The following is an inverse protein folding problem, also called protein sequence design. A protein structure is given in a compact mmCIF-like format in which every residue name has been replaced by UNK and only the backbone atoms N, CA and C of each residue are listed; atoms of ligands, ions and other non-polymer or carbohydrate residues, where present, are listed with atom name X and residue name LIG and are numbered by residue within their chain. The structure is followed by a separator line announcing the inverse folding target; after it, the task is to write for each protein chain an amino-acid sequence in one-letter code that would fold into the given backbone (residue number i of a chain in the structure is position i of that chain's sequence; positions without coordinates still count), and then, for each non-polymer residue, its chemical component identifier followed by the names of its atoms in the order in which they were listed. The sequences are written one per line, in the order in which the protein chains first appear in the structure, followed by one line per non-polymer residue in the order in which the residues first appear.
data_IF_173278866809
#
_entry.id   IF_173278866809
#
_cell.length_a   1.000
_cell.length_b   1.000
_cell.length_c   1.000
_cell.angle_alpha   90.00
_cell.angle_beta   90.00
_cell.angle_gamma   90.00
#
_symmetry.space_group_name_H-M   'P 1'
#
loop_
_entity.id
_entity.type
_entity.pdbx_description
1 polymer ?
#
# COMPACT_ATOMS: atom_id res chain seq x y z
N UNK A 1 -13.36 18.25 -30.89
CA UNK A 1 -12.66 18.61 -32.04
C UNK A 1 -12.97 19.57 -32.88
N UNK A 2 -14.12 19.99 -32.78
CA UNK A 2 -14.56 21.50 -33.81
C UNK A 2 -13.66 22.69 -32.90
N UNK A 3 -14.11 22.72 -31.95
CA UNK A 3 -13.77 24.21 -30.90
C UNK A 3 -12.03 24.10 -31.17
N UNK A 4 -11.39 23.39 -31.38
CA UNK A 4 -9.91 23.18 -31.54
C UNK A 4 -9.22 24.18 -32.77
N UNK A 5 -10.14 23.68 -33.93
CA UNK A 5 -9.89 23.95 -35.14
C UNK A 5 -10.26 25.20 -35.49
N UNK A 6 -11.37 25.97 -35.00
CA UNK A 6 -11.70 27.65 -35.05
C UNK A 6 -11.03 28.07 -34.70
N UNK A 7 -10.37 27.79 -33.16
CA UNK A 7 -8.99 28.29 -32.69
C UNK A 7 -7.95 28.79 -32.82
N UNK A 8 -7.77 27.52 -33.74
CA UNK A 8 -6.39 27.73 -34.97
C UNK A 8 -6.50 28.59 -36.04
N UNK A 9 -7.39 29.24 -36.25
CA UNK A 9 -7.92 29.75 -37.75
C UNK A 9 -7.93 30.95 -36.79
N UNK A 10 -8.98 31.38 -35.75
CA UNK A 10 -8.82 32.83 -35.57
C UNK A 10 -7.32 33.41 -34.30
N UNK A 11 -5.99 32.29 -34.94
CA UNK A 11 -4.69 32.68 -34.72
C UNK A 11 -4.17 33.28 -35.70
N UNK A 12 -4.61 32.31 -36.35
CA UNK A 12 -4.01 32.66 -38.45
C UNK A 12 -4.25 33.86 -38.66
N UNK A 13 -5.42 34.84 -38.60
CA UNK A 13 -6.30 35.50 -39.06
C UNK A 13 -5.83 37.08 -38.49
N UNK A 14 -4.59 36.85 -37.27
CA UNK A 14 -4.23 38.15 -36.53
C UNK A 14 -2.70 38.56 -37.01
N UNK A 15 -2.94 38.74 -38.51
CA UNK A 15 -1.06 39.59 -38.48
C UNK A 15 -0.74 40.62 -37.96
N UNK A 16 -1.29 41.03 -36.64
CA UNK A 16 -1.04 42.47 -36.57
C UNK A 16 -0.02 41.79 -35.24
N UNK A 17 1.69 42.55 -35.27
CA UNK A 17 2.19 42.19 -34.06
C UNK A 17 1.55 41.75 -32.58
N UNK A 18 0.99 42.26 -32.38
CA UNK A 18 0.25 42.48 -31.19
C UNK A 18 -0.54 41.20 -30.89
N UNK A 19 -1.39 40.91 -31.62
CA UNK A 19 -2.03 39.65 -31.39
C UNK A 19 -1.13 38.12 -30.96
N UNK A 20 0.32 38.35 -31.62
CA UNK A 20 1.24 37.01 -30.98
C UNK A 20 1.27 37.25 -29.29
N UNK A 21 1.49 38.67 -29.25
CA UNK A 21 1.73 38.18 -28.02
C UNK A 21 0.58 38.10 -26.86
N UNK A 22 -0.50 38.57 -27.02
CA UNK A 22 -1.74 38.38 -26.57
C UNK A 22 -1.99 36.79 -26.20
N UNK A 23 -1.86 35.90 -27.58
CA UNK A 23 -1.86 34.75 -27.63
C UNK A 23 -1.26 33.88 -26.35
N UNK A 24 -0.05 34.48 -26.63
CA UNK A 24 1.61 33.88 -25.67
C UNK A 24 0.88 34.13 -23.98
N UNK A 25 0.36 35.28 -23.78
CA UNK A 25 -0.07 35.64 -22.46
C UNK A 25 -1.12 34.43 -22.13
N UNK A 26 -2.31 34.89 -23.19
CA UNK A 26 -3.38 33.63 -23.02
C UNK A 26 -2.54 32.34 -22.46
N UNK A 27 -1.71 31.28 -23.55
CA UNK A 27 -1.37 30.44 -23.49
C UNK A 27 -0.69 29.94 -21.62
N UNK A 28 0.17 30.85 -21.26
CA UNK A 28 0.68 30.87 -20.46
C UNK A 28 -0.01 30.77 -18.87
N UNK A 29 -1.52 32.02 -19.26
CA UNK A 29 -2.43 32.45 -17.67
C UNK A 29 -3.20 30.47 -17.97
N UNK A 30 -3.32 30.30 -18.67
CA UNK A 30 -4.19 29.19 -18.97
C UNK A 30 -3.25 27.93 -18.22
N UNK A 31 -1.96 27.42 -18.95
CA UNK A 31 -1.28 26.52 -18.23
C UNK A 31 -1.04 26.35 -16.57
N UNK A 32 -0.87 28.12 -16.29
CA UNK A 32 -0.68 28.49 -14.85
C UNK A 32 -1.68 27.85 -14.44
N UNK A 33 -3.18 28.34 -14.55
CA UNK A 33 -4.34 27.86 -13.99
C UNK A 33 -4.97 26.43 -13.93
N UNK A 34 -4.70 25.84 -15.15
CA UNK A 34 -4.47 24.31 -15.16
C UNK A 34 -3.36 23.44 -14.23
N UNK A 35 -1.80 24.09 -14.20
CA UNK A 35 -1.40 23.24 -13.06
C UNK A 35 -2.15 23.74 -11.67
N UNK A 36 -2.71 24.68 -11.32
CA UNK A 36 -2.94 24.98 -10.03
C UNK A 36 -4.35 24.15 -9.72
N UNK A 37 -4.67 23.91 -10.82
CA UNK A 37 -6.44 22.98 -10.24
C UNK A 37 -5.71 21.74 -10.28
N UNK A 38 -4.94 21.36 -11.46
CA UNK A 38 -4.21 19.86 -11.06
C UNK A 38 -3.57 19.59 -9.25
N UNK A 39 -2.92 20.44 -9.07
CA UNK A 39 -2.51 20.50 -7.50
C UNK A 39 -3.78 20.47 -6.68
N UNK A 40 -4.69 21.12 -6.47
CA UNK A 40 -5.66 21.29 -5.99
C UNK A 40 -6.52 20.27 -5.84
N UNK A 41 -6.91 19.75 -7.23
CA UNK A 41 -7.63 18.38 -7.35
C UNK A 41 -7.00 17.08 -6.66
N UNK A 42 -5.60 16.78 -7.08
CA UNK A 42 -4.45 15.95 -6.41
C UNK A 42 -4.26 15.87 -4.99
N UNK A 43 -4.26 17.38 -4.09
CA UNK A 43 -3.91 17.37 -2.68
C UNK A 43 -4.55 16.47 -1.61
N UNK A 44 -6.47 16.86 -1.67
CA UNK A 44 -6.84 15.69 -1.11
C UNK A 44 -6.63 14.26 -1.55
N UNK A 45 -6.66 14.17 -2.26
CA UNK A 45 -6.49 12.31 -2.47
C UNK A 45 -5.02 11.66 -1.96
N UNK A 46 -4.29 12.63 -2.54
CA UNK A 46 -2.78 12.48 -1.95
C UNK A 46 -2.23 12.50 -0.28
N UNK A 47 -3.39 13.30 0.61
CA UNK A 47 -3.03 13.18 1.85
C UNK A 47 -4.20 12.39 2.38
N UNK A 48 -4.96 11.86 2.00
CA UNK A 48 -6.21 10.92 2.59
C UNK A 48 -6.00 9.74 2.38
N UNK A 49 -4.87 9.27 1.63
CA UNK A 49 -3.60 8.10 1.09
C UNK A 49 -2.95 8.02 1.97
N UNK A 50 -2.04 8.89 2.40
CA UNK A 50 -1.13 9.28 3.31
C UNK A 50 -1.32 9.11 4.93
N UNK A 51 -2.75 9.48 5.01
CA UNK A 51 -3.56 9.27 6.34
C UNK A 51 -3.75 8.11 6.75
N UNK A 52 -4.23 6.80 5.84
CA UNK A 52 -4.30 5.89 6.11
C UNK A 52 -3.17 5.08 6.16
N UNK A 53 -2.00 5.11 5.27
CA UNK A 53 -0.88 4.52 5.25
C UNK A 53 -0.34 4.72 7.09
N UNK A 54 -0.16 5.93 7.53
CA UNK A 54 0.51 6.58 8.36
C UNK A 54 0.29 6.52 10.06
N UNK A 55 -0.90 5.90 9.76
CA UNK A 55 -2.40 5.16 11.32
C UNK A 55 -1.85 6.56 12.20
N UNK A 56 -2.40 8.30 11.95
CA UNK A 56 -2.80 8.71 12.67
C UNK A 56 -1.93 9.71 13.53
N UNK A 57 -0.42 8.81 13.76
CA UNK A 57 0.35 9.31 15.12
C UNK A 57 1.40 10.17 14.27
N UNK A 58 1.84 10.02 12.67
CA UNK A 58 3.06 10.97 11.84
C UNK A 58 2.68 12.16 11.57
N UNK A 59 1.75 12.62 11.50
CA UNK A 59 1.11 14.01 10.60
C UNK A 59 1.84 15.69 10.81
N UNK A 60 2.84 15.78 11.97
CA UNK A 60 3.17 16.92 12.19
C UNK A 60 4.51 17.33 10.95
N UNK A 61 5.23 16.43 10.84
CA UNK A 61 6.50 16.30 9.93
C UNK A 61 6.75 16.19 8.45
N UNK A 62 5.44 15.73 8.01
CA UNK A 62 4.89 15.92 6.72
C UNK A 62 4.27 17.27 6.53
N UNK A 63 3.44 17.78 7.08
CA UNK A 63 3.43 18.95 6.93
C UNK A 63 3.48 20.40 6.68
N UNK A 64 4.60 20.48 7.88
CA UNK A 64 5.75 21.33 8.00
C UNK A 64 6.82 21.60 6.55
N UNK A 65 7.23 20.46 5.90
CA UNK A 65 7.51 19.70 4.79
C UNK A 65 6.64 20.61 3.67
N UNK A 66 5.23 20.20 3.78
CA UNK A 66 4.30 21.04 2.74
C UNK A 66 4.04 21.80 2.21
N UNK A 67 3.94 22.87 3.77
CA UNK A 67 3.38 23.99 3.75
C UNK A 67 4.98 24.72 3.21
N UNK A 68 6.22 24.44 3.66
CA UNK A 68 7.17 24.64 3.39
C UNK A 68 7.68 24.39 1.30
N UNK A 69 6.93 24.17 1.00
CA UNK A 69 7.41 23.80 -0.41
C UNK A 69 5.91 24.75 -1.62
N UNK A 70 4.53 24.81 -1.04
CA UNK A 70 3.75 25.33 -1.60
C UNK A 70 4.20 26.81 -1.88
N UNK A 71 4.70 27.58 -0.87
CA UNK A 71 5.27 28.94 -0.73
C UNK A 71 5.66 29.41 -2.45
N UNK A 72 6.79 28.60 -2.11
CA UNK A 72 7.78 28.32 -3.62
C UNK A 72 6.86 28.18 -4.98
N UNK A 73 5.86 27.41 -5.17
CA UNK A 73 5.04 27.13 -6.07
C UNK A 73 4.27 28.42 -6.45
N UNK A 74 3.85 29.59 -5.77
CA UNK A 74 3.54 31.09 -5.75
C UNK A 74 4.30 32.24 -6.17
N UNK A 75 5.57 32.52 -5.90
CA UNK A 75 6.25 33.11 -5.63
C UNK A 75 7.07 33.17 -7.16
N UNK A 76 7.04 31.94 -7.59
CA UNK A 76 8.01 32.16 -9.52
C UNK A 76 7.46 32.49 -10.26
N UNK A 77 5.86 32.43 -10.27
CA UNK A 77 5.14 33.11 -10.90
C UNK A 77 4.91 34.21 -11.19
N UNK A 78 5.02 34.82 -9.81
CA UNK A 78 4.54 36.44 -9.56
C UNK A 78 5.87 36.80 -9.58
N UNK A 79 7.33 36.69 -9.31
CA UNK A 79 8.29 37.12 -9.96
C UNK A 79 8.74 37.04 -11.44
N UNK A 80 8.44 35.92 -12.14
CA UNK A 80 8.23 36.08 -13.72
C UNK A 80 7.26 37.32 -14.19
N UNK A 81 5.98 37.20 -13.18
CA UNK A 81 5.04 38.62 -14.15
C UNK A 81 6.25 39.95 -13.42
N UNK A 82 6.35 39.81 -12.23
CA UNK A 82 6.64 41.21 -12.17
C UNK A 82 8.25 41.80 -13.33
N UNK A 83 9.19 40.69 -13.04
CA UNK A 83 10.25 41.27 -14.35
C UNK A 83 9.75 41.20 -15.82
N UNK A 84 8.58 40.48 -15.98
CA UNK A 84 8.33 40.69 -17.70
C UNK A 84 7.55 42.20 -17.67
N UNK A 85 6.88 43.46 -16.77
CA UNK A 85 6.42 44.00 -16.90
C UNK A 85 8.11 45.13 -16.71
N UNK A 86 8.94 45.03 -16.23
CA UNK A 86 10.30 45.99 -15.77
C UNK A 86 10.50 45.39 -17.72
N UNK A 87 10.28 44.66 -18.49
CA UNK A 87 11.19 44.45 -19.74
C UNK A 87 10.77 45.52 -20.80
N UNK A 88 9.51 46.07 -20.76
CA UNK A 88 9.03 46.80 -21.58
C UNK A 88 9.26 47.97 -22.46
N UNK A 89 10.65 48.63 -21.68
CA UNK A 89 10.99 49.87 -21.61
C UNK A 89 12.48 49.61 -22.95
N UNK A 90 12.50 49.48 -24.27
CA UNK A 90 13.13 50.02 -25.11
C UNK A 90 14.45 48.58 -25.73
N UNK A 91 14.16 48.23 -26.78
CA UNK A 91 15.19 48.07 -28.06
C UNK A 91 16.02 46.43 -27.72
N UNK A 92 15.78 45.91 -26.58
CA UNK A 92 16.20 44.52 -26.29
C UNK A 92 15.34 43.46 -26.83
N UNK A 93 13.83 43.65 -27.46
CA UNK A 93 13.15 42.73 -28.28
C UNK A 93 13.53 41.27 -28.74
N UNK A 94 14.64 41.50 -29.62
CA UNK A 94 15.32 40.47 -30.61
C UNK A 94 15.97 39.46 -30.13
N UNK A 95 17.08 39.66 -28.66
CA UNK A 95 17.32 38.66 -28.01
C UNK A 95 16.92 38.21 -26.70
N UNK A 96 15.71 39.27 -26.03
CA UNK A 96 14.86 38.75 -25.36
C UNK A 96 13.86 37.58 -25.52
N UNK A 97 13.00 37.95 -26.76
CA UNK A 97 12.67 36.79 -27.36
C UNK A 97 12.97 35.28 -27.71
N UNK A 98 14.56 35.50 -28.11
CA UNK A 98 14.76 34.25 -27.99
C UNK A 98 15.20 33.60 -26.70
N UNK A 99 15.63 34.42 -25.68
CA UNK A 99 15.77 34.45 -24.11
C UNK A 99 14.32 33.48 -23.78
N UNK A 100 13.09 34.22 -24.43
CA UNK A 100 11.87 34.07 -23.61
C UNK A 100 11.49 32.28 -24.50
N UNK A 101 11.80 32.44 -25.34
CA UNK A 101 11.27 31.17 -26.43
C UNK A 101 12.14 30.05 -25.79
N UNK A 102 13.50 30.05 -25.58
CA UNK A 102 14.43 29.02 -24.86
C UNK A 102 13.76 28.63 -23.46
N UNK A 103 13.40 29.75 -22.37
CA UNK A 103 12.98 29.39 -21.38
C UNK A 103 11.74 28.31 -20.83
N UNK A 104 10.91 29.17 -22.31
CA UNK A 104 9.06 28.66 -22.73
C UNK A 104 9.83 26.76 -22.66
N UNK A 105 10.12 26.85 -23.89
CA UNK A 105 10.56 25.75 -24.13
C UNK A 105 11.01 24.91 -22.85
N UNK A 106 12.31 25.04 -21.87
CA UNK A 106 12.40 24.70 -20.87
C UNK A 106 12.30 23.78 -19.57
N UNK A 107 11.05 24.92 -19.69
CA UNK A 107 9.95 24.99 -18.38
C UNK A 107 8.87 23.66 -18.76
N UNK A 108 8.52 23.67 -19.83
CA UNK A 108 7.68 22.86 -20.56
C UNK A 108 8.44 21.30 -20.34
N UNK A 109 9.84 21.54 -21.00
CA UNK A 109 10.88 19.91 -21.41
C UNK A 109 10.41 19.35 -19.57
N UNK A 110 11.10 20.28 -18.82
CA UNK A 110 11.42 19.79 -17.49
C UNK A 110 9.91 19.42 -16.87
N UNK A 111 8.86 20.22 -16.73
CA UNK A 111 7.37 19.92 -16.05
C UNK A 111 6.90 18.57 -16.76
N UNK A 112 7.29 17.94 -18.00
CA UNK A 112 7.10 16.81 -18.68
C UNK A 112 8.06 15.78 -18.11
N UNK A 113 9.38 16.05 -17.70
CA UNK A 113 10.42 15.19 -17.40
C UNK A 113 9.98 14.81 -16.03
N UNK A 114 9.64 15.83 -15.18
CA UNK A 114 8.50 15.42 -13.42
C UNK A 114 7.92 14.92 -13.54
N UNK A 115 6.76 14.73 -14.80
CA UNK A 115 5.83 14.58 -14.79
C UNK A 115 5.53 13.01 -15.14
N UNK A 116 6.63 12.50 -15.88
CA UNK A 116 7.26 11.30 -16.04
C UNK A 116 7.80 10.59 -14.89
N UNK A 117 9.07 10.83 -14.25
CA UNK A 117 9.34 10.90 -13.12
C UNK A 117 7.98 10.20 -11.92
N UNK A 118 7.41 10.82 -12.01
CA UNK A 118 6.42 10.88 -10.87
C UNK A 118 5.45 9.88 -11.41
N UNK A 119 4.95 9.79 -12.59
CA UNK A 119 4.13 8.61 -13.20
C UNK A 119 5.07 7.05 -12.81
N UNK A 120 5.91 7.29 -13.09
CA UNK A 120 7.30 6.05 -13.05
C UNK A 120 7.66 5.50 -11.67
N UNK A 121 7.29 7.26 -10.49
CA UNK A 121 7.80 6.31 -8.99
C UNK A 121 6.18 6.18 -8.53
N UNK A 122 5.28 6.43 -9.03
CA UNK A 122 4.22 5.44 -8.62
C UNK A 122 3.56 4.36 -9.65
N UNK A 123 4.25 4.07 -10.83
CA UNK A 123 4.17 2.78 -11.43
C UNK A 123 5.06 1.85 -10.50
N UNK A 124 6.08 2.24 -10.13
CA UNK A 124 6.94 1.39 -9.14
C UNK A 124 6.29 0.96 -8.27
N UNK A 125 5.88 2.02 -7.70
CA UNK A 125 5.50 1.86 -6.09
C UNK A 125 4.20 0.91 -6.51
N UNK A 126 3.49 1.00 -7.17
CA UNK A 126 1.85 0.17 -7.41
C UNK A 126 2.75 -0.98 -7.64
N UNK A 127 3.62 -0.98 -8.29
CA UNK A 127 4.83 -2.47 -8.67
C UNK A 127 4.65 -3.21 -7.40
N UNK A 128 5.38 -2.45 -6.29
CA UNK A 128 5.71 -2.85 -5.00
C UNK A 128 5.28 -2.57 -3.97
N UNK A 129 3.84 -2.13 -3.95
CA UNK A 129 2.40 -2.33 -3.32
C UNK A 129 1.23 -3.42 -3.69
N UNK A 130 2.26 -4.58 -4.81
CA UNK A 130 2.00 -5.82 -4.49
C UNK A 130 2.61 -6.10 -3.60
N UNK A 131 3.03 -6.23 -2.37
CA UNK A 131 3.08 -7.00 -1.17
C UNK A 131 2.03 -7.93 -1.23
N UNK A 132 2.05 -8.92 -2.23
CA UNK A 132 2.09 -10.33 -1.86
C UNK A 132 4.05 -10.48 -1.47
N UNK A 133 4.18 -9.74 -0.95
CA UNK A 133 5.33 -10.15 0.26
C UNK A 133 4.37 -12.30 0.48
N UNK A 134 5.62 -12.60 -0.16
CA UNK A 134 5.57 -14.15 -0.24
C UNK A 134 4.51 -14.75 0.91
N UNK A 135 3.52 -15.68 0.22
CA UNK A 135 2.16 -15.73 1.34
C UNK A 135 3.20 -16.93 2.12
N UNK A 136 4.27 -17.04 3.01
CA UNK A 136 5.17 -17.50 3.55
C UNK A 136 5.72 -17.26 4.79
N UNK A 137 5.64 -17.92 5.23
CA UNK A 137 6.21 -17.82 6.90
C UNK A 137 7.69 -17.14 6.41
N UNK A 138 8.34 -16.33 7.53
CA UNK A 138 9.50 -15.75 7.51
C UNK A 138 10.10 -17.30 8.05
N UNK A 139 11.44 -17.14 8.02
CA UNK A 139 12.62 -18.38 7.50
C UNK A 139 12.58 -18.76 9.80
N UNK A 140 12.42 -18.19 10.52
CA UNK A 140 12.43 -18.52 11.56
C UNK A 140 11.02 -18.93 12.32
N UNK A 141 10.20 -18.59 11.60
CA UNK A 141 8.73 -19.26 11.97
C UNK A 141 9.05 -20.85 11.18
N UNK A 142 9.39 -20.91 9.91
CA UNK A 142 9.76 -21.96 9.17
C UNK A 142 10.51 -23.27 9.77
N UNK A 143 11.95 -22.76 10.91
CA UNK A 143 12.12 -23.53 11.19
C UNK A 143 12.07 -24.37 12.63
N UNK A 144 11.10 -23.32 13.10
CA UNK A 144 10.57 -23.48 14.28
C UNK A 144 9.35 -24.63 14.34
N UNK A 145 8.66 -24.56 12.99
CA UNK A 145 7.64 -25.66 12.50
C UNK A 145 8.35 -26.57 12.37
N UNK A 146 9.56 -27.00 11.78
CA UNK A 146 10.35 -28.50 11.11
C UNK A 146 11.16 -29.05 12.45
N UNK A 147 11.23 -27.85 13.07
CA UNK A 147 11.71 -28.72 14.71
C UNK A 147 11.29 -28.37 15.87
N UNK A 148 9.73 -28.50 15.32
CA UNK A 148 8.74 -28.60 16.35
C UNK A 148 8.43 -29.81 17.46
N UNK A 149 8.88 -29.34 18.82
CA UNK A 149 9.18 -30.81 19.82
C UNK A 149 7.72 -30.77 20.40
N UNK A 150 7.39 -29.83 20.86
CA UNK A 150 5.85 -30.14 21.35
C UNK A 150 5.14 -28.91 20.61
N UNK A 151 3.61 -29.26 20.27
CA UNK A 151 2.75 -28.84 19.43
C UNK A 151 1.45 -29.13 20.33
N UNK A 152 0.30 -28.36 20.64
CA UNK A 152 -0.43 -27.75 21.10
C UNK A 152 -1.71 -27.31 20.44
N UNK A 153 -2.58 -27.90 20.05
CA UNK A 153 -3.63 -27.53 19.50
C UNK A 153 -5.07 -27.16 20.38
N UNK A 154 -5.08 -25.87 20.36
CA UNK A 154 -6.02 -25.13 21.07
C UNK A 154 -7.94 -24.46 20.29
N UNK A 155 -8.89 -24.85 20.80
CA UNK A 155 -9.86 -24.93 20.35
C UNK A 155 -10.57 -23.26 21.07
N UNK A 156 -11.24 -22.42 20.01
CA UNK A 156 -11.67 -21.42 21.04
C UNK A 156 -13.00 -20.98 21.38
N UNK A 157 -13.62 -20.71 22.31
CA UNK A 157 -15.25 -20.49 22.64
C UNK A 157 -15.22 -19.50 23.59
N UNK A 158 -16.60 -19.07 23.61
CA UNK A 158 -16.95 -18.21 24.80
C UNK A 158 -17.07 -18.70 25.95
N UNK A 159 -16.00 -19.30 26.25
CA UNK A 159 -16.09 -20.28 27.87
C UNK A 159 -15.26 -18.74 29.17
N UNK A 160 -16.26 -19.37 30.08
CA UNK A 160 -15.82 -18.37 31.10
C UNK A 160 -14.15 -18.67 31.71
N UNK A 161 -13.76 -19.45 31.42
CA UNK A 161 -12.40 -20.50 31.60
C UNK A 161 -11.29 -19.66 32.10
N UNK A 162 -10.34 -19.68 32.66
CA UNK A 162 -9.48 -18.85 32.79
C UNK A 162 -8.19 -18.81 32.19
N UNK A 163 -8.44 -19.73 31.33
CA UNK A 163 -7.17 -19.85 29.75
C UNK A 163 -7.33 -19.37 28.83
N UNK A 164 -6.67 -17.48 29.06
CA UNK A 164 -7.01 -17.13 27.38
C UNK A 164 -5.92 -17.62 27.18
N UNK A 165 -5.79 -17.47 25.47
CA UNK A 165 -4.60 -17.47 24.23
C UNK A 165 -4.28 -16.33 23.39
N UNK A 166 -3.67 -15.38 23.17
CA UNK A 166 -3.99 -14.12 22.81
C UNK A 166 -5.66 -13.32 22.64
N UNK A 167 -5.89 -13.19 24.18
CA UNK A 167 -7.08 -12.22 24.36
C UNK A 167 -8.38 -13.69 23.74
N UNK A 168 -8.31 -14.58 23.25
CA UNK A 168 -9.08 -15.73 22.99
C UNK A 168 -9.37 -16.40 23.95
N UNK A 169 -10.61 -16.80 25.03
CA UNK A 169 -10.69 -18.19 25.37
C UNK A 169 -10.75 -19.18 25.01
N UNK A 170 -10.02 -20.54 25.57
CA UNK A 170 -9.64 -22.15 25.12
C UNK A 170 -10.60 -22.55 25.79
N UNK A 171 -11.47 -23.44 25.01
CA UNK A 171 -12.41 -23.68 25.55
C UNK A 171 -12.27 -25.33 25.29
N UNK A 172 -11.14 -25.87 24.57
CA UNK A 172 -10.18 -27.22 24.63
C UNK A 172 -9.07 -26.93 23.96
N UNK A 173 -8.04 -27.99 24.69
CA UNK A 173 -6.77 -28.03 24.48
C UNK A 173 -5.97 -29.35 23.96
N UNK A 174 -5.29 -30.04 23.35
CA UNK A 174 -5.28 -31.13 23.04
C UNK A 174 -3.70 -31.10 22.45
N UNK A 175 -2.83 -31.75 23.47
CA UNK A 175 -1.17 -31.77 23.06
C UNK A 175 -0.95 -32.55 21.50
N UNK A 176 -0.60 -32.62 20.54
CA UNK A 176 -0.37 -33.71 19.71
C UNK A 176 0.56 -34.16 19.70
N UNK A 177 0.70 -35.92 19.09
CA UNK A 177 1.75 -36.78 19.05
C UNK A 177 2.73 -36.13 18.23
N UNK A 178 4.12 -36.38 18.15
CA UNK A 178 5.00 -35.90 17.59
C UNK A 178 4.76 -35.81 16.10
N UNK A 179 4.20 -37.47 15.54
CA UNK A 179 4.11 -37.52 14.09
C UNK A 179 3.00 -37.22 13.65
N UNK A 180 1.93 -37.00 14.34
CA UNK A 180 0.93 -36.33 14.15
C UNK A 180 0.96 -34.61 13.62
N UNK A 181 1.47 -34.03 14.51
CA UNK A 181 2.39 -32.90 14.93
C UNK A 181 3.55 -32.42 13.45
N UNK A 182 4.07 -33.54 12.97
CA UNK A 182 5.21 -33.31 12.14
C UNK A 182 4.14 -32.98 10.75
N UNK A 183 3.07 -33.77 10.63
CA UNK A 183 2.35 -34.11 9.62
C UNK A 183 1.92 -32.94 9.18
N UNK A 184 1.01 -32.23 10.16
CA UNK A 184 0.61 -31.10 10.52
C UNK A 184 0.95 -30.04 10.36
N UNK A 185 2.22 -29.47 10.76
CA UNK A 185 3.26 -28.87 10.58
C UNK A 185 3.53 -28.25 9.05
N UNK A 186 3.32 -29.69 8.65
CA UNK A 186 4.18 -30.08 7.14
C UNK A 186 3.31 -29.36 6.17
N UNK A 187 1.73 -29.79 6.23
CA UNK A 187 0.47 -29.91 5.78
C UNK A 187 0.16 -28.42 5.50
N UNK A 188 0.73 -27.41 6.93
CA UNK A 188 0.11 -26.38 6.89
C UNK A 188 1.29 -25.64 5.96
N UNK A 189 2.66 -25.68 6.07
CA UNK A 189 3.39 -25.01 5.62
C UNK A 189 2.88 -25.14 3.51
N UNK A 190 2.61 -26.10 3.21
CA UNK A 190 2.36 -26.09 1.58
C UNK A 190 0.94 -25.67 1.46
N UNK A 191 0.50 -26.11 2.46
CA UNK A 191 -1.03 -25.02 2.07
C UNK A 191 -0.81 -23.07 1.55
N UNK A 192 -0.17 -22.78 2.83
CA UNK A 192 0.58 -21.57 3.04
C UNK A 192 0.89 -20.96 1.63
N UNK A 193 1.87 -21.74 1.00
CA UNK A 193 2.27 -22.18 -0.25
C UNK A 193 1.50 -22.03 -1.61
N UNK A 194 0.54 -22.54 -1.08
CA UNK A 194 -0.24 -23.09 -2.09
C UNK A 194 -1.51 -22.40 -2.93
N UNK A 195 -1.73 -21.55 -1.24
CA UNK A 195 -2.54 -20.12 -1.58
C UNK A 195 -2.15 -19.06 -2.83
N UNK A 196 -3.45 -19.05 -3.38
CA UNK A 196 -4.08 -18.56 -4.31
C UNK A 196 -3.88 -16.42 -3.99
N UNK A 197 -4.05 -16.57 -2.65
CA UNK A 197 -3.87 -14.94 -1.91
C UNK A 197 -4.89 -14.31 -1.94
N UNK A 198 -6.20 -15.50 -1.89
CA UNK A 198 -7.55 -15.14 -1.88
C UNK A 198 -8.24 -15.39 -0.86
N UNK A 199 -8.27 -14.94 -0.15
CA UNK A 199 -8.67 -14.85 1.36
C UNK A 199 -9.63 -13.58 1.71
N UNK A 200 -11.27 -14.25 2.57
CA UNK A 200 -11.80 -13.22 2.82
C UNK A 200 -11.39 -12.22 3.78
N UNK A 201 -12.30 -11.00 3.40
CA UNK A 201 -12.00 -9.90 4.69
C UNK A 201 -11.82 -10.28 6.50
N UNK A 202 -12.57 -11.07 6.68
CA UNK A 202 -12.83 -11.46 7.88
C UNK A 202 -11.72 -12.29 8.71
N UNK A 203 -11.66 -12.33 10.36
CA UNK A 203 -10.45 -12.89 11.07
C UNK A 203 -11.41 -13.10 12.03
N UNK A 204 -11.77 -14.06 12.40
CA UNK A 204 -12.53 -14.48 13.33
C UNK A 204 -11.73 -16.11 13.72
N UNK A 205 -10.52 -16.21 14.47
CA UNK A 205 -9.85 -17.19 14.70
C UNK A 205 -11.15 -17.54 15.78
N UNK A 206 -11.04 -19.13 15.24
CA UNK A 206 -11.55 -20.55 16.14
C UNK A 206 -10.80 -21.22 16.84
N UNK A 207 -9.23 -21.66 16.69
CA UNK A 207 -8.41 -22.44 16.62
C UNK A 207 -7.29 -21.77 16.87
N UNK A 208 -6.32 -22.19 17.45
CA UNK A 208 -4.88 -22.13 17.67
C UNK A 208 -3.76 -23.10 17.94
N UNK A 209 -2.35 -22.77 17.67
CA UNK A 209 -1.82 -23.65 17.13
C UNK A 209 -0.73 -23.42 18.31
N UNK A 210 0.07 -23.99 19.00
CA UNK A 210 1.73 -23.25 20.11
C UNK A 210 2.23 -24.69 19.46
N UNK A 211 3.27 -23.72 18.87
CA UNK A 211 4.38 -24.91 18.60
C UNK A 211 5.68 -24.31 19.51
N UNK A 212 6.52 -25.40 20.44
CA UNK A 212 7.78 -25.39 20.56
C UNK A 212 8.73 -25.69 20.34
N UNK A 213 10.16 -25.36 20.32
CA UNK A 213 11.17 -25.79 19.84
C UNK A 213 12.57 -25.26 20.45
N UNK A 214 13.65 -25.90 20.40
CA UNK A 214 15.04 -25.26 21.13
C UNK A 214 15.03 -24.02 20.66
N UNK A 215 14.48 -23.56 19.11
CA UNK A 215 15.04 -22.04 18.74
C UNK A 215 13.56 -21.17 18.70
N UNK A 216 13.03 -21.43 19.99
CA UNK A 216 12.03 -20.69 20.20
C UNK A 216 10.55 -21.45 20.37
N UNK A 217 9.41 -20.44 20.24
CA UNK A 217 7.65 -20.64 20.51
C UNK A 217 7.31 -19.78 19.23
N UNK A 218 5.98 -20.06 18.33
CA UNK A 218 5.82 -19.99 17.52
C UNK A 218 4.26 -20.21 17.69
N UNK A 219 2.94 -19.39 17.88
CA UNK A 219 1.75 -18.85 18.06
C UNK A 219 0.81 -18.81 16.73
N UNK A 220 0.21 -19.36 16.32
CA UNK A 220 -0.46 -19.83 15.14
C UNK A 220 -1.97 -19.35 15.72
N UNK A 221 -2.86 -18.19 15.09
CA UNK A 221 -3.82 -18.22 15.10
C UNK A 221 -4.76 -18.32 13.40
N UNK A 222 -5.55 -19.25 13.76
CA UNK A 222 -6.28 -20.35 12.60
C UNK A 222 -8.09 -19.94 12.05
N UNK A 223 -8.29 -18.62 11.24
CA UNK A 223 -9.45 -18.84 10.79
C UNK A 223 -9.71 -19.43 9.74
N UNK A 224 -10.73 -20.64 9.84
CA UNK A 224 -11.23 -21.44 8.98
C UNK A 224 -11.98 -21.13 7.85
N UNK A 225 -13.55 -19.91 8.20
CA UNK A 225 -14.24 -19.35 7.34
C UNK A 225 -13.51 -18.75 6.56
N UNK A 226 -12.36 -17.89 6.83
CA UNK A 226 -11.63 -16.92 6.30
C UNK A 226 -10.66 -17.32 5.39
N UNK A 227 -9.98 -18.53 5.71
CA UNK A 227 -8.65 -19.38 5.30
C UNK A 227 -7.37 -18.40 5.61
N UNK A 228 -7.41 -17.67 6.76
CA UNK A 228 -6.45 -16.98 7.50
C UNK A 228 -5.64 -17.63 8.40
N UNK A 229 -4.34 -17.34 8.43
CA UNK A 229 -3.54 -17.50 9.70
C UNK A 229 -3.06 -16.37 10.28
N UNK A 230 -2.70 -15.61 11.35
CA UNK A 230 -1.98 -15.28 11.66
C UNK A 230 -0.96 -15.79 12.92
N UNK A 231 -0.12 -15.57 12.26
CA UNK A 231 1.31 -16.05 13.12
C UNK A 231 1.87 -14.77 14.11
N UNK A 232 2.76 -15.72 15.33
CA UNK A 232 3.43 -14.72 16.60
C UNK A 232 4.68 -15.55 16.74
N UNK A 233 5.47 -14.43 16.73
CA UNK A 233 6.82 -14.57 17.08
C UNK A 233 7.07 -13.83 17.87
N UNK A 234 7.02 -13.66 19.85
CA UNK A 234 6.77 -13.02 20.43
C UNK A 234 6.23 -11.69 20.07
N UNK A 235 6.70 -10.55 19.68
CA UNK A 235 5.84 -9.72 19.62
C UNK A 235 5.48 -8.89 18.26
N UNK A 236 6.21 -9.63 17.56
CA UNK A 236 5.91 -9.42 15.64
C UNK A 236 4.98 -10.25 15.42
N UNK A 237 4.16 -9.62 14.79
CA UNK A 237 2.87 -10.62 14.20
C UNK A 237 2.47 -10.21 13.01
N UNK A 238 2.28 -11.49 12.37
CA UNK A 238 1.24 -10.95 10.66
C UNK A 238 1.01 -11.91 9.94
N UNK A 239 -0.35 -11.79 9.13
CA UNK A 239 -1.44 -12.61 8.67
C UNK A 239 -1.12 -12.95 7.14
N UNK A 240 -1.07 -14.50 7.12
CA UNK A 240 -1.05 -15.76 5.50
C UNK A 240 -2.42 -16.21 5.29
N UNK A 241 -2.95 -16.42 4.34
CA UNK A 241 -3.44 -17.19 4.05
C UNK A 241 -3.31 -18.57 3.89
N UNK A 242 -4.30 -19.39 3.32
CA UNK A 242 -3.77 -20.91 3.04
C UNK A 242 -5.03 -20.96 2.94
N UNK A 243 -4.86 -22.87 1.99
CA UNK A 243 -6.07 -23.32 1.09
C UNK A 243 -7.06 -23.94 1.80
N UNK A 244 -6.61 -24.69 3.27
CA UNK A 244 -7.60 -25.29 3.84
C UNK A 244 -7.25 -26.38 3.83
N UNK A 245 -6.56 -27.02 3.84
CA UNK A 245 -6.48 -28.57 3.62
C UNK A 245 -5.90 -29.79 4.81
N UNK A 246 -5.44 -28.89 5.21
CA UNK A 246 -4.46 -28.57 6.91
C UNK A 246 -5.23 -28.90 7.52
N UNK A 247 -6.51 -28.28 7.88
CA UNK A 247 -7.76 -28.48 8.55
C UNK A 247 -8.41 -30.07 8.85
N UNK A 248 -8.06 -30.69 8.09
CA UNK A 248 -8.70 -31.95 8.23
C UNK A 248 -8.15 -32.68 9.39
N UNK A 249 -6.21 -32.18 9.37
CA UNK A 249 -6.05 -33.05 10.61
C UNK A 249 -6.26 -32.33 12.27
N UNK A 250 -6.40 -30.88 11.89
CA UNK A 250 -7.26 -30.35 13.50
C UNK A 250 -8.41 -30.94 13.45
N UNK A 251 -9.66 -30.93 12.69
CA UNK A 251 -10.58 -31.61 13.18
C UNK A 251 -10.29 -32.87 13.75
N UNK A 252 -10.03 -33.20 12.99
CA UNK A 252 -9.29 -34.93 13.27
C UNK A 252 -8.97 -34.99 14.93
N UNK A 253 -8.19 -34.52 15.15
CA UNK A 253 -7.31 -34.18 16.71
C UNK A 253 -8.69 -33.96 17.40
N UNK A 254 -9.73 -33.19 17.37
CA UNK A 254 -10.81 -32.87 18.15
C UNK A 254 -11.86 -33.92 17.58
N UNK A 255 -12.23 -34.74 17.00
CA UNK A 255 -12.99 -35.51 16.62
C UNK A 255 -12.79 -36.96 17.72
N UNK A 256 -14.34 -36.49 18.98
CA UNK A 256 -14.34 -37.50 19.94
C UNK A 256 -14.02 -38.90 19.32
N UNK A 257 -12.77 -39.23 20.15
CA UNK A 257 -12.32 -40.28 19.86
C UNK A 257 -13.31 -41.68 19.87
N UNK A 258 -13.68 -42.48 18.77
CA UNK A 258 -14.66 -43.28 19.24
C UNK A 258 -14.34 -44.28 19.95
N UNK A 259 -14.88 -44.20 21.17
CA UNK A 259 -14.51 -45.11 22.52
C UNK A 259 -15.28 -46.12 21.86
N UNK A 260 -14.36 -47.21 22.11
CA UNK A 260 -14.87 -48.36 21.62
C UNK A 260 -15.62 -48.73 22.87
N UNK A 261 -17.35 -49.05 22.36
CA UNK A 261 -18.21 -49.37 23.06
C UNK A 261 -18.00 -50.90 23.75
N UNK A 262 -17.92 -50.81 24.76
CA UNK A 262 -17.26 -51.65 25.80
C UNK A 262 -18.64 -53.17 25.76
N UNK A 263 -18.47 -53.34 24.74
CA UNK A 263 -19.69 -54.75 24.62
C UNK A 263 -19.58 -55.37 26.04
N UNK A 264 -20.72 -55.81 26.29
CA UNK A 264 -21.12 -56.32 27.65
C UNK A 264 -21.01 -57.44 27.51
#
# INVERSE_FOLDING_TARGET
MRAVASMADAIRSTDDRRGGALVGWLALALASAFGAAIVHYLQPRILLALARTYGGAGLPAGLELYLGTNWMLWLLPALALASGLLSLRLRFLRRAWLIGLTGSLFVGAFGCALGLLGTFFLLVNSAFDGGQLMNRFPPVAEAIMKEGTRVRLLRFGNGIDSTEFHGRGVVQEVAMEIDAAEEFLKSLLDDVAASDGRAALCFDPGFGVQVESASGSLDLLLCYECQKLEYRLGEDSDRLEFTGESLRHVEAAFAPSATPKSEP
#
